data_IF_968803524246
#
_entry.id   IF_968803524246
#
_cell.length_a   1.000
_cell.length_b   1.000
_cell.length_c   1.000
_cell.angle_alpha   90.00
_cell.angle_beta   90.00
_cell.angle_gamma   90.00
#
_symmetry.space_group_name_H-M   'P 1'
#
loop_
_entity.id
_entity.type
_entity.pdbx_description
1 polymer ?
#
# COMPACT_ATOMS: atom_id res chain seq x y z
N UNK A 1 -3.92 -6.25 -3.64
CA UNK A 1 -4.66 -5.16 -3.71
C UNK A 1 -6.34 -5.75 -4.04
N UNK A 2 -7.58 -6.00 -3.13
CA UNK A 2 -8.45 -6.16 -3.25
C UNK A 2 -9.67 -5.15 -3.22
N UNK A 3 -9.98 -4.90 -4.95
CA UNK A 3 -10.69 -3.61 -5.20
C UNK A 3 -12.85 -3.65 -4.72
N UNK A 4 -13.17 -3.37 -3.74
CA UNK A 4 -15.02 -4.07 -3.98
C UNK A 4 -15.48 -2.86 -3.78
N UNK A 5 -16.91 -2.99 -4.72
CA UNK A 5 -17.67 -2.08 -4.40
C UNK A 5 -18.45 -2.16 -2.57
N UNK A 6 -18.70 -3.75 -2.48
CA UNK A 6 -19.26 -3.86 -1.32
C UNK A 6 -19.10 -5.28 -0.44
N UNK A 7 -18.94 -5.60 0.38
CA UNK A 7 -18.43 -6.68 0.80
C UNK A 7 -19.34 -7.64 1.06
N UNK A 8 -20.61 -7.22 1.68
CA UNK A 8 -21.50 -8.12 1.86
C UNK A 8 -22.22 -8.78 0.87
N UNK A 9 -22.97 -10.03 1.09
CA UNK A 9 -23.78 -11.10 -0.13
C UNK A 9 -25.05 -10.15 -0.29
N UNK A 10 -25.15 -10.79 -1.82
CA UNK A 10 -26.84 -10.30 -1.94
C UNK A 10 -27.24 -11.05 -3.34
N UNK A 11 -28.42 -10.88 -3.42
CA UNK A 11 -29.03 -11.78 -4.74
C UNK A 11 -28.13 -11.74 -5.71
N UNK A 12 -27.81 -10.35 -6.38
CA UNK A 12 -27.58 -9.84 -7.17
C UNK A 12 -26.39 -9.21 -7.06
N UNK A 13 -25.16 -9.75 -6.14
CA UNK A 13 -23.98 -9.11 -5.95
C UNK A 13 -23.66 -10.82 -5.47
N UNK A 14 -23.48 -12.38 -5.88
CA UNK A 14 -23.31 -13.31 -5.14
C UNK A 14 -22.02 -13.86 -5.02
N UNK A 15 -21.12 -13.33 -5.31
CA UNK A 15 -19.59 -12.93 -5.07
C UNK A 15 -19.53 -12.25 -3.75
N UNK A 16 -20.40 -11.71 -3.34
CA UNK A 16 -20.26 -11.27 -1.83
C UNK A 16 -19.97 -11.98 -0.33
N UNK A 17 -19.47 -11.62 0.79
CA UNK A 17 -19.31 -13.19 1.52
C UNK A 17 -20.88 -13.07 2.48
N UNK A 18 -20.81 -13.92 2.60
CA UNK A 18 -22.37 -13.97 3.44
C UNK A 18 -22.22 -13.58 4.94
N UNK A 19 -23.63 -12.97 5.32
CA UNK A 19 -23.32 -12.73 6.73
C UNK A 19 -22.89 -13.60 8.16
N UNK A 20 -23.40 -14.51 7.73
CA UNK A 20 -23.20 -16.09 8.98
C UNK A 20 -21.34 -16.17 9.25
N UNK A 21 -20.86 -16.15 7.66
CA UNK A 21 -19.34 -16.34 7.45
C UNK A 21 -18.22 -14.95 8.02
N UNK A 22 -19.13 -13.37 7.57
CA UNK A 22 -18.75 -12.22 8.40
C UNK A 22 -18.97 -12.31 9.79
N UNK A 23 -19.66 -12.81 9.90
CA UNK A 23 -20.11 -12.75 11.86
C UNK A 23 -19.20 -14.02 12.55
N UNK A 24 -18.85 -15.09 12.02
CA UNK A 24 -18.04 -15.73 12.52
C UNK A 24 -16.36 -15.44 12.51
N UNK A 25 -16.18 -14.63 11.20
CA UNK A 25 -15.00 -13.82 11.03
C UNK A 25 -14.77 -12.57 12.15
N UNK A 26 -15.46 -11.78 12.26
CA UNK A 26 -16.14 -10.78 13.56
C UNK A 26 -15.59 -11.43 14.73
N UNK A 27 -16.03 -12.57 15.14
CA UNK A 27 -16.21 -13.35 16.29
C UNK A 27 -14.86 -13.46 16.43
N UNK A 28 -13.92 -14.23 15.99
CA UNK A 28 -13.10 -14.77 15.46
C UNK A 28 -11.25 -13.53 15.94
N UNK A 29 -11.93 -12.32 14.86
CA UNK A 29 -11.03 -11.50 15.15
C UNK A 29 -11.11 -11.01 16.71
N UNK A 30 -12.01 -10.96 17.40
CA UNK A 30 -12.53 -10.38 18.95
C UNK A 30 -11.53 -11.10 19.47
N UNK A 31 -11.55 -12.39 19.49
CA UNK A 31 -11.16 -13.34 20.29
C UNK A 31 -9.44 -13.66 19.94
N UNK A 32 -9.01 -13.92 19.20
CA UNK A 32 -7.66 -14.12 18.40
C UNK A 32 -6.99 -12.55 18.04
N UNK A 33 -7.82 -11.27 18.12
CA UNK A 33 -6.39 -10.50 17.87
C UNK A 33 -5.32 -10.21 18.32
N UNK A 34 -4.72 -10.01 17.60
CA UNK A 34 -3.14 -10.32 17.82
C UNK A 34 -2.15 -11.10 18.43
N UNK A 35 -3.32 -12.67 17.98
CA UNK A 35 -2.83 -13.89 17.52
C UNK A 35 -2.47 -14.04 16.19
N UNK A 36 -2.12 -13.17 15.48
CA UNK A 36 -1.46 -12.81 13.48
C UNK A 36 -2.56 -13.51 12.77
N UNK A 37 -4.31 -13.23 13.39
CA UNK A 37 -5.45 -14.37 12.35
C UNK A 37 -5.52 -13.25 11.19
N UNK A 38 -6.03 -14.08 10.46
CA UNK A 38 -6.01 -13.75 9.13
C UNK A 38 -4.81 -13.74 8.06
N UNK A 39 -3.79 -13.49 8.67
CA UNK A 39 -2.37 -13.62 8.04
C UNK A 39 -2.20 -14.72 7.01
N UNK A 40 -3.12 -15.98 7.28
CA UNK A 40 -2.30 -16.94 6.38
C UNK A 40 -4.00 -16.56 4.91
N UNK A 41 -4.86 -15.86 5.17
CA UNK A 41 -5.97 -15.58 4.25
C UNK A 41 -5.72 -14.02 3.91
N UNK A 42 -4.73 -13.10 4.06
CA UNK A 42 -4.16 -11.80 3.26
C UNK A 42 -3.14 -12.34 2.85
N UNK A 43 -2.06 -13.02 3.48
CA UNK A 43 -0.85 -13.12 2.77
C UNK A 43 -0.26 -14.70 3.21
N UNK A 44 -1.07 -15.55 2.15
CA UNK A 44 -0.87 -16.92 2.08
C UNK A 44 0.71 -17.66 1.59
N UNK A 45 1.64 -16.38 1.20
CA UNK A 45 3.00 -16.37 0.93
C UNK A 45 3.35 -16.59 2.49
N UNK A 46 3.14 -15.98 3.55
CA UNK A 46 3.79 -15.66 5.03
C UNK A 46 3.56 -16.39 5.68
N UNK A 47 2.48 -17.30 5.24
CA UNK A 47 0.79 -17.96 6.07
C UNK A 47 2.19 -19.28 6.88
N UNK A 48 3.13 -19.90 6.33
CA UNK A 48 4.23 -20.72 7.31
C UNK A 48 5.08 -19.90 8.10
N UNK A 49 5.44 -18.75 7.96
CA UNK A 49 6.07 -17.77 9.06
C UNK A 49 6.04 -17.46 9.85
N UNK A 50 6.21 -18.48 11.35
CA UNK A 50 6.20 -17.92 12.59
C UNK A 50 6.47 -16.81 13.25
N UNK A 51 7.65 -15.86 12.21
CA UNK A 51 8.03 -14.81 12.51
C UNK A 51 6.88 -14.04 12.10
N UNK A 52 6.47 -13.99 11.25
CA UNK A 52 5.67 -13.14 10.41
C UNK A 52 4.07 -13.18 11.36
N UNK A 53 4.21 -14.26 11.64
CA UNK A 53 2.75 -14.37 12.45
C UNK A 53 2.45 -13.72 13.60
N UNK A 54 3.78 -13.52 14.56
CA UNK A 54 3.81 -13.24 15.78
C UNK A 54 4.15 -11.88 15.33
N UNK A 55 4.40 -11.33 14.67
CA UNK A 55 4.74 -10.28 14.22
C UNK A 55 3.77 -9.58 14.15
N UNK A 56 2.70 -10.25 12.53
CA UNK A 56 1.02 -9.53 12.07
C UNK A 56 0.55 -9.32 13.54
N UNK A 57 0.60 -10.47 14.75
CA UNK A 57 -0.05 -10.38 15.92
C UNK A 57 0.13 -9.24 17.00
N UNK A 58 1.58 -9.01 16.86
CA UNK A 58 2.20 -7.25 17.73
C UNK A 58 1.45 -6.01 16.93
N UNK A 59 1.17 -6.21 15.32
CA UNK A 59 0.82 -5.35 14.66
C UNK A 59 -0.49 -5.02 14.98
N UNK A 60 -1.53 -6.22 15.04
CA UNK A 60 -3.04 -5.77 15.09
C UNK A 60 -2.74 -5.27 16.86
N UNK A 61 -2.18 -5.71 17.49
CA UNK A 61 -2.28 -5.09 19.23
C UNK A 61 -1.93 -3.82 19.38
N UNK A 62 -0.81 -2.79 18.24
CA UNK A 62 -0.44 -1.50 18.31
C UNK A 62 -1.47 -0.98 17.23
N UNK A 63 -2.11 -1.42 16.39
CA UNK A 63 -2.52 -0.44 15.85
C UNK A 63 -3.84 0.07 16.54
N UNK A 64 -4.83 -0.80 16.78
CA UNK A 64 -6.08 -0.64 17.65
C UNK A 64 -6.37 -1.64 18.23
N UNK A 65 -7.36 -1.23 19.50
CA UNK A 65 -8.43 -2.52 20.42
C UNK A 65 -8.81 -3.67 19.27
N UNK A 66 -9.18 -4.82 19.88
CA UNK A 66 -9.91 -6.10 19.26
C UNK A 66 -11.38 -5.03 18.70
N UNK A 67 -11.99 -4.41 19.67
CA UNK A 67 -13.50 -3.54 19.51
C UNK A 67 -13.68 -2.73 18.36
N UNK A 68 -12.66 -2.00 18.48
CA UNK A 68 -11.97 -1.02 17.45
C UNK A 68 -12.09 -1.51 15.68
N UNK A 69 -10.94 -2.80 15.95
CA UNK A 69 -11.36 -3.36 14.38
C UNK A 69 -12.24 -4.18 14.25
N UNK A 70 -13.11 -4.82 15.12
CA UNK A 70 -14.54 -5.19 14.78
C UNK A 70 -15.34 -4.20 14.02
N UNK A 71 -15.36 -2.97 15.21
CA UNK A 71 -16.60 -2.18 14.67
C UNK A 71 -15.91 -1.22 13.10
N UNK A 72 -14.32 -1.19 12.65
CA UNK A 72 -14.21 -0.95 11.83
C UNK A 72 -14.62 -1.87 10.58
N UNK A 73 -14.45 -3.62 10.86
CA UNK A 73 -14.84 -4.22 9.61
C UNK A 73 -16.02 -4.54 9.64
N UNK A 74 -17.02 -4.14 10.52
CA UNK A 74 -17.92 -4.04 10.87
C UNK A 74 -19.30 -2.89 9.49
N UNK A 75 -18.50 -1.98 10.00
CA UNK A 75 -19.06 -0.45 9.01
C UNK A 75 -18.32 -1.13 7.70
N UNK A 76 -17.32 -1.62 7.48
CA UNK A 76 -16.98 -2.03 5.94
C UNK A 76 -17.84 -3.21 5.42
N UNK A 77 -18.49 -3.50 5.94
CA UNK A 77 -19.21 -4.85 5.48
C UNK A 77 -20.48 -4.20 5.19
N UNK A 78 -20.92 -2.77 5.80
CA UNK A 78 -22.42 -2.04 5.43
C UNK A 78 -22.17 -1.61 4.61
N UNK A 79 -21.10 -0.98 3.75
CA UNK A 79 -20.92 -0.13 2.94
C UNK A 79 -21.04 -0.62 1.64
N UNK A 80 -22.08 0.00 0.82
CA UNK A 80 -22.48 -0.33 -0.41
C UNK A 80 -22.43 0.89 -1.41
N UNK A 81 -21.39 0.34 -2.18
CA UNK A 81 -21.04 1.64 -2.85
C UNK A 81 -21.44 1.52 -4.54
N UNK A 82 -22.08 -0.16 -4.54
CA UNK A 82 -23.16 -0.09 -5.94
C UNK A 82 -23.51 1.04 -6.55
N UNK A 83 -24.61 1.60 -5.89
CA UNK A 83 -25.16 2.52 -6.39
C UNK A 83 -24.58 3.95 -7.26
N UNK A 84 -23.35 4.29 -6.74
CA UNK A 84 -22.99 5.38 -7.11
C UNK A 84 -21.57 5.12 -8.17
N UNK A 85 -21.62 3.97 -8.19
CA UNK A 85 -20.26 3.28 -9.25
C UNK A 85 -20.72 4.10 -11.02
N UNK A 86 -22.07 4.32 -11.72
CA UNK A 86 -22.39 5.33 -12.37
C UNK A 86 -21.79 6.55 -12.58
N UNK A 87 -21.68 7.06 -11.24
CA UNK A 87 -21.75 8.36 -11.35
C UNK A 87 -19.86 9.10 -11.38
N UNK A 88 -19.29 7.82 -11.07
CA UNK A 88 -17.68 8.07 -11.53
C UNK A 88 -17.56 8.07 -13.27
N UNK A 89 -17.16 9.54 -13.43
CA UNK A 89 -16.84 10.33 -14.66
C UNK A 89 -15.34 10.41 -14.97
N UNK A 90 -14.41 9.83 -13.97
CA UNK A 90 -13.35 10.23 -14.38
C UNK A 90 -12.53 9.45 -14.54
N UNK A 91 -11.26 9.43 -15.52
CA UNK A 91 -10.61 7.60 -15.96
C UNK A 91 -9.96 7.25 -14.89
N UNK A 92 -10.88 6.12 -14.54
CA UNK A 92 -10.25 5.26 -13.23
C UNK A 92 -9.69 3.54 -13.79
N UNK A 93 -8.69 3.21 -12.88
CA UNK A 93 -7.93 2.42 -13.56
C UNK A 93 -8.04 0.96 -12.46
N UNK A 94 -8.93 0.20 -12.73
CA UNK A 94 -8.78 -0.99 -11.34
C UNK A 94 -7.58 -2.17 -11.80
N UNK A 95 -7.32 -2.07 -10.34
CA UNK A 95 -5.86 -3.71 -11.05
C UNK A 95 -6.55 -4.62 -10.06
N UNK A 96 -6.29 -5.91 -9.82
CA UNK A 96 -6.87 -6.66 -9.16
C UNK A 96 -5.82 -8.05 -9.57
N UNK A 97 -5.75 -8.93 -7.90
CA UNK A 97 -5.08 -10.08 -8.28
C UNK A 97 -5.61 -11.44 -7.83
N UNK A 98 -5.50 -12.29 -9.13
CA UNK A 98 -6.77 -13.57 -9.89
C UNK A 98 -6.71 -14.13 -8.53
N UNK A 99 -5.60 -14.32 -7.78
CA UNK A 99 -5.39 -15.41 -6.69
C UNK A 99 -5.56 -14.70 -5.29
N UNK A 100 -6.31 -13.65 -4.94
CA UNK A 100 -6.52 -13.43 -3.76
C UNK A 100 -7.22 -14.06 -3.19
N UNK A 101 -7.42 -13.94 -1.80
CA UNK A 101 -8.75 -15.07 -1.27
C UNK A 101 -9.86 -14.53 -0.72
N UNK A 102 -9.41 -13.09 0.37
CA UNK A 102 -10.63 -12.34 0.80
C UNK A 102 -11.38 -11.29 0.25
N UNK A 103 -10.77 -11.06 -1.16
CA UNK A 103 -11.67 -10.50 -2.26
C UNK A 103 -11.76 -10.75 -3.25
N UNK A 104 -12.62 -11.79 -4.00
CA UNK A 104 -12.63 -12.36 -5.31
C UNK A 104 -12.26 -11.44 -6.66
N UNK A 105 -11.70 -11.93 -7.61
CA UNK A 105 -11.53 -11.02 -8.48
C UNK A 105 -12.64 -10.50 -9.13
N UNK A 106 -13.63 -11.33 -8.68
CA UNK A 106 -15.77 -10.60 -9.22
C UNK A 106 -15.67 -9.45 -8.39
N UNK A 107 -15.23 -8.99 -7.98
CA UNK A 107 -15.40 -7.78 -6.95
C UNK A 107 -14.81 -6.28 -7.93
N UNK A 108 -13.73 -6.84 -8.52
CA UNK A 108 -12.95 -5.70 -9.55
C UNK A 108 -13.64 -5.79 -10.93
N UNK A 109 -14.20 -7.29 -11.33
CA UNK A 109 -14.71 -7.28 -12.55
C UNK A 109 -16.00 -6.46 -12.56
N UNK A 110 -16.70 -6.52 -11.42
CA UNK A 110 -17.72 -6.17 -10.92
C UNK A 110 -17.73 -4.78 -11.29
N UNK A 111 -16.67 -3.45 -10.91
CA UNK A 111 -16.50 -2.60 -10.90
C UNK A 111 -15.99 -1.85 -12.50
N UNK A 112 -15.37 -2.66 -13.08
CA UNK A 112 -15.05 -2.34 -14.36
C UNK A 112 -16.11 -2.38 -15.37
N UNK A 113 -16.99 -3.52 -14.95
CA UNK A 113 -18.21 -3.37 -15.76
C UNK A 113 -19.33 -2.01 -15.68
N UNK A 114 -19.18 -1.25 -14.58
CA UNK A 114 -19.97 -0.67 -13.68
C UNK A 114 -19.61 0.68 -13.54
N UNK A 115 -18.10 1.34 -13.52
CA UNK A 115 -17.79 2.07 -13.84
C UNK A 115 -17.20 2.98 -15.13
N UNK A 116 -18.22 3.91 -15.93
CA UNK A 116 -17.82 4.15 -17.15
C UNK A 116 -16.48 4.67 -17.65
N UNK A 117 -15.81 4.05 -18.63
CA UNK A 117 -14.57 4.17 -19.04
C UNK A 117 -13.10 3.65 -18.18
N UNK A 118 -13.64 2.70 -17.11
CA UNK A 118 -12.54 2.37 -16.45
C UNK A 118 -11.62 1.07 -17.55
N UNK A 119 -10.54 1.23 -17.25
CA UNK A 119 -9.57 0.11 -17.72
C UNK A 119 -9.60 -0.87 -16.57
N UNK A 120 -9.17 -1.59 -16.81
CA UNK A 120 -8.62 -3.35 -15.70
C UNK A 120 -7.52 -3.85 -16.36
N UNK A 121 -7.09 -4.82 -15.09
CA UNK A 121 -6.07 -5.18 -15.46
C UNK A 121 -5.90 -6.21 -14.44
N UNK A 122 -5.29 -7.45 -14.59
CA UNK A 122 -5.52 -8.63 -13.76
C UNK A 122 -4.04 -9.26 -13.41
N UNK A 123 -3.63 -9.45 -12.57
CA UNK A 123 -2.36 -9.98 -11.67
C UNK A 123 -2.22 -11.21 -11.82
N UNK A 124 -1.14 -11.93 -11.72
CA UNK A 124 -1.02 -13.30 -10.92
C UNK A 124 -0.14 -12.96 -9.70
N UNK A 125 -1.02 -13.76 -8.46
CA UNK A 125 -0.56 -13.80 -6.86
C UNK A 125 -1.89 -13.59 -6.51
N UNK A 126 -1.40 -14.33 -5.07
CA UNK A 126 -3.04 -14.47 -3.92
C UNK A 126 -2.56 -14.03 -2.42
N UNK A 127 -1.38 -12.89 -2.48
CA UNK A 127 -1.09 -12.15 -1.42
C UNK A 127 -2.50 -10.83 -1.42
N UNK A 128 -3.49 -10.52 -0.82
CA UNK A 128 -3.85 -8.93 -0.84
C UNK A 128 -2.71 -7.87 -0.45
N UNK A 129 -1.71 -8.31 -0.31
CA UNK A 129 -0.59 -7.36 -0.76
C UNK A 129 0.66 -7.81 -1.02
N UNK A 130 1.28 -7.09 -2.76
CA UNK A 130 2.59 -7.27 -2.68
C UNK A 130 3.73 -6.05 -2.97
N UNK A 131 3.06 -4.54 -2.17
CA UNK A 131 4.25 -4.18 -1.69
C UNK A 131 4.40 -4.56 -0.10
N UNK A 132 5.96 -4.56 -0.33
CA UNK A 132 6.43 -4.88 1.38
C UNK A 132 6.18 -3.65 1.79
N UNK A 133 4.50 -3.40 2.53
CA UNK A 133 4.40 -2.22 3.51
C UNK A 133 5.08 -2.26 4.64
N UNK A 134 6.13 -1.49 5.21
CA UNK A 134 6.57 -2.06 6.63
C UNK A 134 6.35 -0.81 7.45
N UNK A 135 5.45 0.29 7.38
CA UNK A 135 5.39 1.13 8.34
C UNK A 135 4.23 2.26 7.74
N UNK A 136 2.73 2.25 8.48
CA UNK A 136 2.40 3.66 8.03
C UNK A 136 2.52 4.37 9.50
N UNK A 137 3.07 5.73 9.75
CA UNK A 137 3.01 6.86 10.38
C UNK A 137 1.91 7.74 10.21
N UNK A 138 0.56 7.53 10.10
CA UNK A 138 -0.45 8.84 9.83
C UNK A 138 -0.87 8.47 8.29
N UNK A 139 -0.40 9.90 7.59
CA UNK A 139 -1.33 9.59 6.61
C UNK A 139 0.29 9.08 5.25
N UNK A 140 1.33 8.85 5.83
CA UNK A 140 2.14 8.24 5.07
C UNK A 140 2.33 7.02 5.05
N UNK A 141 2.95 6.00 4.05
CA UNK A 141 3.05 5.08 3.98
C UNK A 141 4.38 4.37 3.47
N UNK A 142 5.13 3.60 3.97
CA UNK A 142 6.50 3.19 3.33
C UNK A 142 6.37 1.97 2.42
N UNK A 143 7.37 1.85 1.17
CA UNK A 143 6.96 0.62 0.40
C UNK A 143 8.87 0.50 -0.35
N UNK A 144 8.87 -0.77 -0.03
CA UNK A 144 10.40 -1.09 -0.72
C UNK A 144 10.27 -1.74 -2.02
N UNK A 145 11.51 -1.55 -2.75
CA UNK A 145 11.28 -2.26 -4.12
C UNK A 145 12.54 -2.80 -4.43
N UNK A 146 12.82 -3.92 -5.33
CA UNK A 146 13.93 -4.74 -5.37
C UNK A 146 14.90 -3.68 -6.10
N UNK A 147 14.54 -2.38 -6.54
CA UNK A 147 15.21 -1.55 -7.54
C UNK A 147 14.62 -0.29 -7.51
N UNK A 148 15.74 0.65 -7.43
CA UNK A 148 15.34 2.23 -7.39
C UNK A 148 14.90 3.05 -8.12
N UNK A 149 15.22 2.17 -9.42
CA UNK A 149 14.38 3.26 -10.40
C UNK A 149 12.93 3.02 -10.42
N UNK A 150 12.34 1.68 -10.14
CA UNK A 150 11.20 1.11 -9.92
C UNK A 150 10.58 2.38 -8.48
N UNK A 151 11.25 2.46 -7.73
CA UNK A 151 10.77 3.23 -6.64
C UNK A 151 10.19 4.45 -6.97
N UNK A 152 11.41 5.10 -7.65
CA UNK A 152 10.82 6.91 -8.44
C UNK A 152 9.55 6.55 -9.43
N UNK A 153 9.70 5.79 -10.17
CA UNK A 153 8.58 5.43 -10.94
C UNK A 153 7.14 5.21 -10.48
N UNK A 154 7.49 4.31 -9.64
CA UNK A 154 6.31 4.27 -8.67
C UNK A 154 5.54 5.23 -7.75
N UNK A 155 6.76 6.41 -7.57
CA UNK A 155 5.87 7.54 -6.57
C UNK A 155 5.77 8.72 -7.23
N UNK A 156 6.10 8.51 -8.84
CA UNK A 156 5.70 9.81 -10.34
C UNK A 156 4.62 9.28 -10.31
N UNK A 157 3.92 8.12 -10.33
CA UNK A 157 2.69 7.21 -11.21
C UNK A 157 1.83 7.53 -9.56
N UNK A 158 2.23 7.54 -8.70
CA UNK A 158 1.15 7.98 -7.60
C UNK A 158 0.82 9.06 -7.50
N UNK A 159 2.08 10.03 -7.72
CA UNK A 159 1.75 11.99 -7.45
C UNK A 159 0.71 12.08 -8.80
N UNK A 160 1.23 11.74 -9.78
CA UNK A 160 0.44 12.06 -10.99
C UNK A 160 -0.61 11.38 -10.83
N UNK A 161 -1.66 10.69 -10.14
CA UNK A 161 -2.47 9.74 -10.24
C UNK A 161 -3.93 10.82 -9.21
N UNK A 162 -3.22 10.97 -7.72
CA UNK A 162 -2.97 11.83 -6.96
C UNK A 162 -3.52 12.96 -7.21
N UNK A 163 -2.85 13.79 -8.33
CA UNK A 163 -3.13 15.41 -8.43
C UNK A 163 -4.08 15.46 -9.14
N UNK A 164 -4.98 14.29 -10.34
CA UNK A 164 -5.95 14.74 -10.38
C UNK A 164 -7.42 14.48 -9.82
N UNK A 165 -7.19 14.36 -8.27
CA UNK A 165 -7.84 14.33 -7.40
C UNK A 165 -7.69 15.75 -6.17
N UNK A 166 -6.80 16.66 -6.55
CA UNK A 166 -6.35 18.04 -5.86
C UNK A 166 -5.53 17.74 -4.85
N UNK A 167 -5.10 16.25 -4.68
CA UNK A 167 -4.28 16.14 -3.55
C UNK A 167 -2.90 15.81 -3.99
N UNK A 168 -1.67 16.69 -3.06
CA UNK A 168 -0.41 16.58 -3.37
C UNK A 168 0.77 15.74 -2.78
N UNK A 169 1.17 14.62 -3.19
CA UNK A 169 1.98 13.56 -1.73
C UNK A 169 3.53 14.19 -1.64
N UNK A 170 4.48 13.81 -0.61
CA UNK A 170 5.51 14.36 -0.51
C UNK A 170 6.17 12.50 -0.40
N UNK A 171 7.14 12.41 -1.40
CA UNK A 171 7.70 11.11 -1.51
C UNK A 171 9.43 11.27 -1.19
N UNK A 172 10.14 10.63 -0.45
CA UNK A 172 11.57 10.33 -0.34
C UNK A 172 11.53 9.01 -0.70
N UNK A 173 13.35 8.22 -1.46
CA UNK A 173 14.09 7.29 -1.64
C UNK A 173 15.29 7.12 -1.76
N UNK A 174 15.23 6.36 -1.15
CA UNK A 174 16.90 6.01 -0.51
C UNK A 174 17.03 4.37 -0.73
N UNK A 175 18.47 4.26 -0.79
CA UNK A 175 19.12 2.87 -1.53
C UNK A 175 20.29 2.76 -0.44
N UNK A 176 20.13 1.72 0.71
CA UNK A 176 21.27 1.28 1.55
C UNK A 176 21.25 -0.06 2.24
N UNK A 177 21.99 -0.15 2.88
CA UNK A 177 22.12 -1.60 3.51
C UNK A 177 20.36 -1.58 4.00
N UNK A 178 19.94 -2.95 4.61
CA UNK A 178 18.44 -2.82 5.26
C UNK A 178 18.71 -3.94 5.79
N UNK A 179 18.27 -4.40 7.19
CA UNK A 179 18.39 -5.84 7.85
C UNK A 179 16.77 -6.27 7.30
N UNK A 180 16.85 -7.52 6.73
CA UNK A 180 15.63 -8.07 6.15
C UNK A 180 15.36 -9.19 7.25
N UNK A 181 14.55 -8.66 8.68
CA UNK A 181 13.53 -9.69 9.30
C UNK A 181 12.51 -10.31 8.87
N UNK A 182 12.54 -11.21 8.17
CA UNK A 182 11.09 -11.89 7.55
C UNK A 182 10.41 -10.78 6.84
N UNK A 183 8.88 -10.30 7.22
CA UNK A 183 8.47 -9.31 7.12
C UNK A 183 8.92 -8.03 6.90
N UNK A 184 10.01 -7.44 8.13
CA UNK A 184 10.21 -6.12 8.31
C UNK A 184 11.49 -5.85 7.65
N UNK A 185 11.77 -4.35 6.94
CA UNK A 185 12.86 -3.41 6.76
C UNK A 185 13.44 -3.48 7.97
N UNK A 186 14.47 -3.56 8.49
CA UNK A 186 14.85 -2.84 9.56
C UNK A 186 16.53 -2.27 9.13
N UNK A 187 16.77 -1.01 9.68
CA UNK A 187 18.07 -0.73 9.52
C UNK A 187 17.92 1.15 9.10
N UNK A 188 19.37 1.56 9.09
CA UNK A 188 19.32 3.45 8.62
C UNK A 188 18.97 4.20 7.52
N UNK A 189 18.73 2.82 6.76
CA UNK A 189 18.18 2.90 5.44
C UNK A 189 16.86 3.89 5.16
N UNK A 190 15.74 2.81 6.09
CA UNK A 190 14.47 3.26 6.35
C UNK A 190 14.50 4.53 6.80
N UNK A 191 15.21 4.53 7.92
CA UNK A 191 15.52 6.15 8.53
C UNK A 191 15.40 7.19 7.77
N UNK A 192 16.39 7.16 6.96
CA UNK A 192 17.04 7.93 5.93
C UNK A 192 15.73 8.46 4.62
N UNK A 193 15.12 7.41 4.17
CA UNK A 193 14.07 7.37 3.22
C UNK A 193 13.07 8.26 3.67
N UNK A 194 12.38 7.92 5.35
CA UNK A 194 11.62 8.85 5.96
C UNK A 194 12.05 10.57 5.81
N UNK A 195 13.07 10.36 6.56
CA UNK A 195 13.41 11.79 6.76
C UNK A 195 13.63 12.90 5.08
N UNK A 196 14.11 11.80 4.18
CA UNK A 196 14.02 12.44 2.45
C UNK A 196 12.47 13.29 2.39
N UNK A 197 11.87 12.09 2.72
CA UNK A 197 9.94 11.99 2.58
C UNK A 197 9.75 13.22 3.41
N UNK A 198 10.27 13.73 4.70
CA UNK A 198 9.65 14.66 5.35
C UNK A 198 10.67 16.19 4.79
N UNK A 199 11.64 15.96 4.14
CA UNK A 199 12.14 17.15 3.51
C UNK A 199 11.58 17.72 2.25
N UNK A 200 10.91 16.78 1.50
CA UNK A 200 10.11 16.80 0.29
C UNK A 200 9.36 18.00 0.59
N UNK A 201 8.71 18.74 -0.43
CA UNK A 201 8.04 19.53 -0.92
C UNK A 201 6.74 18.87 -1.26
N UNK A 202 5.32 19.37 -1.23
CA UNK A 202 4.39 19.03 -1.87
C UNK A 202 4.49 18.93 -3.07
N UNK A 203 4.06 17.82 -3.49
CA UNK A 203 4.58 17.49 -5.26
C UNK A 203 5.63 16.77 -5.48
N UNK A 204 6.01 16.92 -4.46
CA UNK A 204 7.94 16.39 -4.69
C UNK A 204 8.56 15.36 -4.40
N UNK A 205 9.38 14.72 -5.11
CA UNK A 205 9.82 13.12 -5.32
C UNK A 205 11.24 13.96 -4.97
N UNK A 206 11.93 13.65 -3.32
CA UNK A 206 13.45 13.82 -3.27
C UNK A 206 14.03 12.77 -3.22
N UNK A 207 15.51 12.36 -3.57
CA UNK A 207 16.15 10.98 -3.37
C UNK A 207 17.69 11.27 -2.81
N UNK A 208 18.02 10.74 -2.16
CA UNK A 208 19.46 10.55 -2.19
C UNK A 208 20.59 10.42 -3.39
N UNK A 209 21.90 10.85 -3.45
CA UNK A 209 22.78 10.95 -3.98
C UNK A 209 22.83 9.24 -4.60
N UNK A 210 22.79 8.68 -3.83
CA UNK A 210 23.22 7.12 -3.89
C UNK A 210 22.21 6.64 -4.59
N UNK A 211 20.77 7.09 -4.84
CA UNK A 211 19.49 6.75 -5.69
C UNK A 211 19.77 7.33 -6.96
N UNK A 212 20.26 8.55 -7.09
CA UNK A 212 20.41 9.33 -8.71
C UNK A 212 21.45 7.98 -9.11
N UNK A 213 23.12 7.89 -8.23
CA UNK A 213 23.57 7.40 -9.28
C UNK A 213 23.73 6.04 -9.12
N UNK A 214 23.17 5.17 -8.39
CA UNK A 214 22.45 3.74 -8.99
C UNK A 214 21.53 3.46 -10.48
N UNK A 215 21.01 4.82 -10.59
CA UNK A 215 19.51 5.02 -11.63
C UNK A 215 20.64 5.72 -12.89
N UNK A 216 21.48 5.89 -13.13
CA UNK A 216 22.17 6.27 -14.24
C UNK A 216 22.11 5.79 -15.61
N UNK A 217 21.38 6.74 -16.39
CA UNK A 217 20.82 5.45 -17.40
C UNK A 217 19.38 5.74 -17.66
N UNK A 218 18.34 5.46 -16.47
CA UNK A 218 17.63 5.11 -16.28
C UNK A 218 16.27 5.83 -16.95
N UNK A 219 16.62 7.17 -17.74
CA UNK A 219 15.81 8.09 -18.29
C UNK A 219 15.00 8.73 -17.38
N UNK A 220 15.89 8.88 -15.63
CA UNK A 220 15.07 10.01 -14.77
C UNK A 220 16.43 11.44 -14.86
N UNK A 221 15.22 11.97 -14.71
CA UNK A 221 15.69 13.26 -14.62
C UNK A 221 16.34 13.70 -12.65
N UNK A 222 17.46 14.66 -12.49
CA UNK A 222 17.41 15.07 -11.46
C UNK A 222 17.90 16.61 -11.31
N UNK A 223 17.50 17.03 -10.82
CA UNK A 223 17.44 18.41 -9.94
C UNK A 223 18.16 18.44 -8.81
N UNK A 224 19.13 19.21 -8.30
CA UNK A 224 19.89 19.13 -7.26
C UNK A 224 19.44 20.37 -6.07
N UNK A 225 18.99 19.80 -5.24
CA UNK A 225 18.52 20.53 -3.78
C UNK A 225 19.25 21.04 -2.64
N UNK A 226 20.39 20.78 -2.66
CA UNK A 226 21.32 20.90 -1.90
C UNK A 226 21.87 20.16 -0.85
N UNK A 227 22.69 20.66 0.27
CA UNK A 227 22.75 19.45 1.40
C UNK A 227 21.85 19.43 2.49
N UNK A 228 21.78 18.60 3.06
CA UNK A 228 20.40 18.39 4.26
C UNK A 228 20.87 17.98 5.40
N UNK A 229 20.55 18.23 6.76
CA UNK A 229 20.92 17.43 7.92
C UNK A 229 19.64 17.09 8.21
N UNK A 230 19.65 15.62 8.22
CA UNK A 230 18.51 14.50 8.50
C UNK A 230 18.36 14.49 9.97
N UNK A 231 17.22 14.21 10.05
CA UNK A 231 16.92 14.57 12.03
C UNK A 231 16.94 12.92 12.44
N UNK A 232 18.12 12.81 13.28
CA UNK A 232 18.67 11.37 13.49
C UNK A 232 19.57 10.32 12.97
N UNK A 233 20.32 11.52 11.77
CA UNK A 233 21.07 10.58 11.07
C UNK A 233 22.37 11.30 10.43
N UNK A 234 23.69 10.49 11.35
CA UNK A 234 25.02 11.51 11.16
C UNK A 234 24.91 11.94 9.38
N UNK A 235 25.78 13.32 9.68
CA UNK A 235 26.42 13.86 8.60
C UNK A 235 25.75 14.89 7.64
N UNK A 236 26.05 15.25 6.58
CA UNK A 236 25.61 16.20 5.21
C UNK A 236 25.19 15.62 4.23
N UNK A 237 23.65 15.61 3.68
CA UNK A 237 23.38 14.73 2.54
C UNK A 237 22.59 15.10 1.87
N UNK A 238 23.32 15.35 0.34
CA UNK A 238 22.71 16.27 -1.21
C UNK A 238 21.81 15.37 -1.53
N UNK A 239 20.30 16.29 -1.67
CA UNK A 239 19.19 15.33 -1.61
C UNK A 239 18.88 16.00 -3.78
N UNK A 240 17.75 15.27 -4.29
CA UNK A 240 17.60 15.75 -5.59
C UNK A 240 16.36 15.58 -6.01
N UNK A 241 15.84 16.29 -6.53
CA UNK A 241 14.31 16.25 -6.84
C UNK A 241 14.30 14.70 -8.35
N UNK A 242 13.59 14.14 -8.00
CA UNK A 242 13.69 13.82 -9.40
C UNK A 242 12.31 13.46 -10.29
N UNK A 243 12.10 13.16 -11.79
CA UNK A 243 11.66 13.40 -12.32
C UNK A 243 11.66 12.07 -13.42
N UNK A 244 10.76 11.91 -13.88
CA UNK A 244 10.81 11.36 -15.33
C UNK A 244 11.52 12.33 -16.35
N UNK A 245 12.37 11.86 -17.65
CA UNK A 245 12.76 12.79 -18.72
C UNK A 245 11.94 13.19 -19.48
N UNK A 246 11.85 14.28 -20.04
CA UNK A 246 11.17 14.56 -21.11
C UNK A 246 11.52 14.71 -22.64
#
# INVERSE_FOLDING_TARGET
MGTFARIAWAPDYTFGTPPEVYDALLQRMEQEWGKGVLLSALAPSLADDAAAREWWGRFQRQSCSPGAAVALLRMAYEIDARPILPAIRVPAMILHRVGERTVPVEHARYLAQRIPGAEYAEFPGGDHFRGREVDTAGDGFFAAFDGPARAVRCAAAIGSSVRSLGLEIRAGVHTGECEVMGAKIGGIAVHIGARIASAASPGEILVSSTVKDLVAGSGLAFQDRGSHELKGVPGQWRLYAASEAS
#
